data_IF_829584468779
#
_entry.id   IF_829584468779
#
_cell.length_a   1.000
_cell.length_b   1.000
_cell.length_c   1.000
_cell.angle_alpha   90.00
_cell.angle_beta   90.00
_cell.angle_gamma   90.00
#
_symmetry.space_group_name_H-M   'P 1'
#
loop_
_entity.id
_entity.type
_entity.pdbx_description
1 polymer ?
#
# COMPACT_ATOMS: atom_id res chain seq x y z
N UNK A 1 5.56 25.85 12.97
CA UNK A 1 5.30 24.64 12.61
C UNK A 1 5.66 24.06 11.21
N UNK A 2 6.38 23.28 10.82
CA UNK A 2 6.90 22.46 9.48
C UNK A 2 5.15 22.11 9.67
N UNK A 3 5.04 22.05 7.71
CA UNK A 3 3.80 21.40 7.42
C UNK A 3 4.38 19.74 7.11
N UNK A 4 3.36 18.74 7.63
CA UNK A 4 3.90 17.47 7.66
C UNK A 4 3.80 17.23 6.37
N UNK A 5 2.60 17.79 6.08
CA UNK A 5 2.40 17.25 4.47
C UNK A 5 3.42 18.02 3.47
N UNK A 6 3.90 18.83 3.53
CA UNK A 6 4.58 19.24 2.44
C UNK A 6 5.46 18.13 1.72
N UNK A 7 5.14 18.29 0.28
CA UNK A 7 6.14 16.97 -0.36
C UNK A 7 4.84 15.50 -0.71
N UNK A 8 3.72 16.07 -0.15
CA UNK A 8 2.39 15.12 -0.47
C UNK A 8 1.25 15.58 -1.53
N UNK A 9 1.78 16.68 -2.41
CA UNK A 9 0.43 17.29 -3.81
C UNK A 9 1.15 16.06 -4.57
N UNK A 10 -0.25 16.18 -5.19
CA UNK A 10 -0.30 14.86 -6.54
C UNK A 10 0.33 13.62 -6.05
N UNK A 11 -0.78 13.35 -4.20
CA UNK A 11 -0.23 11.86 -3.90
C UNK A 11 -1.20 11.02 -5.03
N UNK A 12 -2.21 11.08 -5.64
CA UNK A 12 -3.02 10.25 -6.63
C UNK A 12 -1.69 9.48 -8.01
N UNK A 13 -1.20 11.07 -7.91
CA UNK A 13 -0.17 10.89 -9.43
C UNK A 13 0.86 9.99 -9.17
N UNK A 14 1.33 10.20 -7.89
CA UNK A 14 2.58 9.49 -8.00
C UNK A 14 2.28 8.12 -7.45
N UNK A 15 1.42 7.80 -6.69
CA UNK A 15 0.59 6.38 -6.36
C UNK A 15 0.31 5.37 -7.88
N UNK A 16 -0.44 6.20 -8.79
CA UNK A 16 -0.99 5.80 -9.98
C UNK A 16 0.34 5.64 -10.82
N UNK A 17 2.04 5.74 -10.89
CA UNK A 17 2.76 5.84 -11.43
C UNK A 17 4.09 4.53 -10.70
N UNK A 18 3.53 3.81 -9.67
CA UNK A 18 4.05 2.86 -9.06
C UNK A 18 2.72 1.45 -9.36
N UNK A 19 3.38 0.73 -10.15
CA UNK A 19 2.54 -0.44 -10.62
C UNK A 19 3.50 -1.45 -9.88
N UNK A 20 2.07 -2.26 -9.14
CA UNK A 20 2.26 -3.47 -8.35
C UNK A 20 2.86 -4.47 -9.10
N UNK A 21 4.76 -4.72 -8.70
CA UNK A 21 4.40 -6.45 -8.88
C UNK A 21 3.92 -7.50 -8.30
N UNK A 22 3.55 -8.10 -9.40
CA UNK A 22 3.14 -9.34 -8.88
C UNK A 22 5.08 -10.42 -8.95
N UNK A 23 5.00 -11.24 -8.83
CA UNK A 23 6.15 -12.19 -8.45
C UNK A 23 6.02 -13.00 -9.50
N UNK A 24 5.14 -12.94 -10.44
CA UNK A 24 4.97 -13.77 -11.95
C UNK A 24 5.16 -12.68 -12.79
N UNK A 25 6.37 -12.63 -13.97
CA UNK A 25 6.58 -12.29 -15.32
C UNK A 25 5.57 -11.51 -16.17
N UNK A 26 4.99 -12.57 -16.23
CA UNK A 26 3.51 -12.78 -17.13
C UNK A 26 2.63 -12.55 -16.48
N UNK A 27 2.06 -11.10 -15.85
CA UNK A 27 1.17 -10.78 -16.14
C UNK A 27 0.53 -9.13 -16.93
N UNK A 28 0.10 -9.81 -17.68
CA UNK A 28 -0.67 -8.66 -18.48
C UNK A 28 -1.82 -7.45 -18.01
N UNK A 29 -2.28 -7.33 -16.54
CA UNK A 29 -2.62 -6.52 -16.50
C UNK A 29 -2.47 -6.46 -15.01
N UNK A 30 -1.30 -5.05 -14.65
CA UNK A 30 -1.14 -4.27 -13.67
C UNK A 30 -1.50 -3.48 -12.75
N UNK A 31 -1.49 -3.74 -11.49
CA UNK A 31 -3.06 -2.49 -10.84
C UNK A 31 -1.83 -1.27 -10.13
N UNK A 32 -1.84 -0.52 -10.53
CA UNK A 32 -0.89 0.17 -9.67
C UNK A 32 -1.39 0.76 -8.09
N UNK A 33 -0.72 1.28 -7.12
CA UNK A 33 -0.74 1.48 -5.70
C UNK A 33 -1.92 2.19 -5.29
N UNK A 34 -2.65 3.37 -6.22
CA UNK A 34 -3.44 3.58 -5.46
C UNK A 34 -4.99 2.82 -6.09
N UNK A 35 -4.64 2.08 -7.03
CA UNK A 35 -6.17 1.07 -7.08
C UNK A 35 -5.99 -0.35 -5.68
N UNK A 36 -4.82 -0.21 -5.24
CA UNK A 36 -4.85 -1.23 -4.59
C UNK A 36 -5.19 -0.59 -3.06
N UNK A 37 -5.16 0.33 -2.81
CA UNK A 37 -5.17 1.09 -1.27
C UNK A 37 -6.75 1.24 -1.68
N UNK A 38 -7.16 1.58 -2.51
CA UNK A 38 -8.68 1.68 -2.59
C UNK A 38 -9.38 0.58 -2.73
N UNK A 39 -8.89 -0.75 -2.92
CA UNK A 39 -9.22 -2.24 -2.88
C UNK A 39 -9.66 -2.41 -1.23
N UNK A 40 -7.82 -2.29 -0.70
CA UNK A 40 -8.23 -2.27 0.71
C UNK A 40 -9.05 -1.66 1.44
N UNK A 41 -9.35 -0.28 0.91
CA UNK A 41 -10.14 0.37 2.09
C UNK A 41 -11.55 0.23 2.24
N UNK A 42 -12.06 -0.08 0.44
CA UNK A 42 -13.50 -0.98 0.50
C UNK A 42 -13.34 -2.93 0.86
N UNK A 43 -12.23 -3.52 1.24
CA UNK A 43 -12.46 -4.34 2.08
C UNK A 43 -12.91 -4.20 3.31
N UNK A 44 -11.85 -3.12 4.19
CA UNK A 44 -11.99 -2.62 5.23
C UNK A 44 -13.26 -2.36 5.18
N UNK A 45 -14.30 -1.43 5.15
CA UNK A 45 -14.92 -0.94 5.02
C UNK A 45 -16.30 -2.15 5.43
N UNK A 46 -16.37 -3.01 4.49
CA UNK A 46 -17.39 -4.33 3.98
C UNK A 46 -16.96 -5.50 5.13
N UNK A 47 -15.52 -6.17 5.82
CA UNK A 47 -15.24 -6.60 6.49
C UNK A 47 -15.45 -5.78 8.01
N UNK A 48 -15.90 -4.27 8.40
CA UNK A 48 -16.29 -3.35 9.72
C UNK A 48 -16.97 -4.50 10.79
N UNK A 49 -18.03 -4.95 9.65
CA UNK A 49 -19.26 -5.22 11.26
C UNK A 49 -18.34 -6.71 11.62
N UNK A 50 -17.93 -7.46 10.93
CA UNK A 50 -17.33 -8.13 11.45
C UNK A 50 -16.18 -8.26 12.48
N UNK A 51 -15.27 -7.38 11.77
CA UNK A 51 -14.47 -7.15 12.78
C UNK A 51 -14.31 -6.52 13.88
N UNK A 52 -15.65 -5.94 14.28
CA UNK A 52 -16.63 -5.40 15.21
C UNK A 52 -16.90 -6.24 16.28
N UNK A 53 -17.30 -7.67 16.00
CA UNK A 53 -17.50 -9.00 16.50
C UNK A 53 -16.22 -9.13 17.54
N UNK A 54 -15.15 -9.16 17.19
CA UNK A 54 -13.57 -9.64 17.50
C UNK A 54 -13.11 -8.49 18.16
N UNK A 55 -13.21 -7.32 18.05
CA UNK A 55 -12.47 -6.58 18.19
C UNK A 55 -13.59 -5.37 18.25
N UNK A 56 -14.47 -4.83 19.57
CA UNK A 56 -15.31 -4.43 19.79
C UNK A 56 -14.92 -2.70 19.91
N UNK A 57 -13.79 -2.48 20.15
CA UNK A 57 -12.53 -1.35 20.32
C UNK A 57 -12.37 -0.87 19.16
N UNK A 58 -12.44 -1.50 18.14
CA UNK A 58 -11.66 -0.98 16.57
C UNK A 58 -12.47 0.46 16.08
N UNK A 59 -11.91 1.30 15.93
CA UNK A 59 -12.62 2.83 14.79
C UNK A 59 -12.36 2.53 13.20
N UNK A 60 -13.59 2.73 13.01
CA UNK A 60 -13.96 2.33 11.89
C UNK A 60 -12.88 3.71 11.09
N UNK A 61 -13.06 4.75 11.68
CA UNK A 61 -12.68 5.87 10.66
C UNK A 61 -10.93 5.30 10.64
N UNK A 62 -10.42 5.10 11.56
CA UNK A 62 -8.95 4.96 11.91
C UNK A 62 -8.22 3.88 10.70
N UNK A 63 -9.52 2.72 10.84
CA UNK A 63 -9.17 1.36 10.08
C UNK A 63 -8.89 1.82 8.54
N UNK A 64 -10.39 2.59 8.38
CA UNK A 64 -10.39 3.31 7.14
C UNK A 64 -9.42 4.13 6.26
N UNK A 65 -8.96 4.96 7.10
CA UNK A 65 -7.70 6.07 6.89
C UNK A 65 -6.47 5.75 6.47
N UNK A 66 -5.89 4.38 7.43
CA UNK A 66 -5.13 3.38 7.44
C UNK A 66 -4.57 2.84 6.36
N UNK A 67 -5.89 2.07 6.21
CA UNK A 67 -6.01 1.16 4.45
C UNK A 67 -5.89 2.21 3.40
N UNK A 68 -6.18 3.34 3.35
CA UNK A 68 -5.87 4.50 2.37
C UNK A 68 -4.60 5.36 2.31
N UNK A 69 -3.88 5.01 3.43
CA UNK A 69 -2.43 5.35 3.73
C UNK A 69 -1.04 4.29 3.58
N UNK A 70 -1.84 3.20 3.73
CA UNK A 70 -1.00 2.42 4.77
C UNK A 70 0.57 2.01 3.92
N UNK A 71 0.76 2.32 2.53
CA UNK A 71 1.58 2.13 1.28
C UNK A 71 2.41 3.59 1.38
N UNK A 72 2.27 4.09 1.71
CA UNK A 72 2.13 5.80 1.21
C UNK A 72 4.18 6.42 1.43
N UNK A 73 4.44 5.16 2.09
CA UNK A 73 6.25 5.19 1.75
C UNK A 73 6.61 4.92 0.77
N UNK A 74 5.64 3.68 -0.16
CA UNK A 74 6.22 3.74 -1.56
C UNK A 74 6.89 4.53 -2.28
N UNK A 75 5.88 5.56 -2.38
CA UNK A 75 6.16 6.52 -3.22
C UNK A 75 7.46 7.35 -3.30
N UNK A 76 8.18 6.80 -1.90
CA UNK A 76 9.95 7.61 -1.98
C UNK A 76 10.58 5.81 -2.01
N UNK A 77 10.23 4.90 -1.52
CA UNK A 77 11.15 3.38 -1.57
C UNK A 77 10.81 2.78 -2.61
N UNK A 78 9.94 2.96 -3.21
CA UNK A 78 9.06 2.10 -4.29
C UNK A 78 8.50 0.96 -3.82
N UNK A 79 7.42 -0.17 -4.37
CA UNK A 79 6.40 -1.20 -4.11
C UNK A 79 7.93 -2.63 -3.93
N UNK A 80 8.77 -2.38 -2.62
CA UNK A 80 9.45 -3.54 -2.68
C UNK A 80 8.50 -4.59 -1.79
N UNK A 81 8.53 -5.51 -2.44
CA UNK A 81 7.73 -6.47 -1.89
C UNK A 81 8.51 -7.71 -1.36
N UNK A 82 8.55 -8.44 0.08
CA UNK A 82 8.79 -9.37 0.50
C UNK A 82 9.40 -10.60 -0.16
N UNK A 83 8.11 -10.96 -1.16
CA UNK A 83 8.44 -12.02 -2.12
C UNK A 83 9.55 -11.80 -2.89
N UNK A 84 10.27 -10.64 -3.68
CA UNK A 84 11.28 -10.40 -4.30
C UNK A 84 12.27 -10.17 -3.16
N UNK A 85 12.20 -9.73 -1.97
CA UNK A 85 13.63 -9.86 -1.34
C UNK A 85 13.91 -11.01 -0.94
N UNK A 86 12.83 -12.27 -1.10
CA UNK A 86 13.23 -13.71 -0.57
C UNK A 86 14.34 -14.56 -1.97
N UNK A 87 13.66 -14.12 -2.69
CA UNK A 87 14.52 -14.52 -3.96
C UNK A 87 15.91 -13.73 -4.85
N UNK A 88 16.08 -12.87 -3.96
CA UNK A 88 16.99 -11.62 -4.20
C UNK A 88 18.25 -12.14 -3.46
N UNK A 89 19.47 -12.41 -3.88
CA UNK A 89 20.98 -12.61 -3.91
C UNK A 89 21.03 -11.37 -2.69
N UNK A 90 22.09 -11.76 -1.85
CA UNK A 90 22.79 -11.19 -1.03
C UNK A 90 23.48 -9.39 -1.77
N UNK A 91 23.86 -9.88 -2.91
CA UNK A 91 24.14 -8.98 -3.73
C UNK A 91 23.51 -7.51 -4.63
N UNK A 92 21.93 -8.85 -4.61
CA UNK A 92 21.03 -7.04 -5.33
C UNK A 92 20.47 -7.12 -3.90
N UNK A 93 20.41 -7.25 -2.81
CA UNK A 93 19.65 -6.86 -1.03
C UNK A 93 20.48 -5.28 -1.10
N UNK A 94 21.97 -5.98 -1.09
CA UNK A 94 22.95 -4.42 -1.06
C UNK A 94 22.60 -3.10 -1.62
N UNK A 95 21.90 -3.43 -2.69
CA UNK A 95 21.66 -2.24 -4.04
C UNK A 95 20.57 -1.56 -4.04
N UNK A 96 19.38 -2.21 -2.99
CA UNK A 96 18.11 -1.38 -2.63
C UNK A 96 18.33 -0.56 -1.83
#
# INVERSE_FOLDING_TARGET
MKNLFEGFEGREENLKKIYRFSMFEKFTHRNHLWTHEQRVAYIIKDLFPSIKITLPKADRKKAFTLALVHDDAEVLTGDVQFGHKIHMTQEQLKKL
#
